data_IF_255830114372
#
_entry.id   IF_255830114372
#
_cell.length_a   1.000
_cell.length_b   1.000
_cell.length_c   1.000
_cell.angle_alpha   90.00
_cell.angle_beta   90.00
_cell.angle_gamma   90.00
#
_symmetry.space_group_name_H-M   'P 1'
#
loop_
_entity.id
_entity.type
_entity.pdbx_description
1 polymer ?
#
# COMPACT_ATOMS: atom_id res chain seq x y z
N UNK A 1 -3.57 -25.84 -3.44
CA UNK A 1 -3.53 -24.62 -3.39
C UNK A 1 -2.02 -23.73 -4.04
N UNK A 2 -2.27 -23.17 -4.93
CA UNK A 2 -1.37 -22.91 -5.59
C UNK A 2 -1.53 -21.50 -5.15
N UNK A 3 -0.28 -21.35 -4.00
CA UNK A 3 0.03 -20.08 -3.60
C UNK A 3 0.64 -19.12 -4.52
N UNK A 4 -0.13 -18.52 -5.77
CA UNK A 4 0.91 -17.34 -6.79
C UNK A 4 1.25 -16.11 -5.71
N UNK A 5 2.28 -16.56 -4.85
CA UNK A 5 2.82 -15.17 -4.21
C UNK A 5 3.51 -14.60 -5.06
N UNK A 6 2.72 -13.49 -5.46
CA UNK A 6 3.72 -12.16 -5.97
C UNK A 6 4.74 -12.13 -5.58
N UNK A 7 6.14 -11.61 -6.35
CA UNK A 7 7.44 -11.04 -5.71
C UNK A 7 7.28 -10.65 -4.75
N UNK A 8 8.60 -10.80 -4.46
CA UNK A 8 9.05 -10.15 -2.71
C UNK A 8 8.79 -8.69 -2.78
N UNK A 9 8.95 -8.00 -3.64
CA UNK A 9 8.62 -6.62 -4.19
C UNK A 9 7.13 -6.65 -3.93
N UNK A 10 6.17 -6.98 -4.41
CA UNK A 10 4.88 -7.15 -4.74
C UNK A 10 4.25 -7.08 -2.70
N UNK A 11 5.01 -8.49 -2.03
CA UNK A 11 4.59 -8.39 -0.77
C UNK A 11 5.11 -6.98 0.01
N UNK A 12 6.66 -6.63 -0.42
CA UNK A 12 6.63 -5.40 0.20
C UNK A 12 5.99 -4.13 0.15
N UNK A 13 5.05 -3.94 -0.94
CA UNK A 13 4.32 -2.76 -1.21
C UNK A 13 2.79 -3.24 -0.42
N UNK A 14 2.35 -4.38 0.29
CA UNK A 14 1.40 -4.99 0.06
C UNK A 14 1.68 -4.26 1.92
N UNK A 15 2.58 -5.52 2.51
CA UNK A 15 3.14 -4.76 3.42
C UNK A 15 3.56 -3.22 4.46
N UNK A 16 3.93 -2.33 3.48
CA UNK A 16 3.98 -0.79 3.45
C UNK A 16 2.51 -0.44 3.32
N UNK A 17 1.51 -0.54 2.54
CA UNK A 17 0.17 -0.46 2.75
C UNK A 17 -0.35 -0.77 3.57
N UNK A 18 -0.11 -1.98 4.57
CA UNK A 18 -0.99 -2.33 5.61
C UNK A 18 -0.75 -1.37 6.89
N UNK A 19 0.64 -0.80 6.88
CA UNK A 19 1.72 -0.03 8.07
C UNK A 19 1.40 1.54 7.79
N UNK A 20 1.04 1.65 6.52
CA UNK A 20 0.45 3.21 6.54
C UNK A 20 -1.08 3.39 7.11
N UNK A 21 -2.27 2.24 7.02
CA UNK A 21 -2.94 2.26 7.06
C UNK A 21 -3.65 2.18 9.04
N UNK A 22 -2.11 1.15 9.53
CA UNK A 22 -2.44 1.59 10.95
C UNK A 22 -1.88 2.52 11.19
N UNK A 23 -0.84 3.58 10.73
CA UNK A 23 -0.37 4.87 11.20
C UNK A 23 -1.73 5.73 10.58
N UNK A 24 -2.61 5.39 10.33
CA UNK A 24 -3.69 6.27 9.47
C UNK A 24 -4.77 6.18 10.75
N UNK A 25 -5.02 4.96 10.89
CA UNK A 25 -5.96 4.88 12.52
C UNK A 25 -5.18 5.11 13.09
N UNK A 26 -4.09 5.19 14.09
CA UNK A 26 -3.52 5.62 15.17
C UNK A 26 -3.88 7.09 15.59
N UNK A 27 -3.98 7.81 13.92
CA UNK A 27 -4.00 9.11 14.10
C UNK A 27 -5.41 9.35 14.19
N UNK A 28 -6.29 8.58 13.83
CA UNK A 28 -7.69 9.18 14.39
C UNK A 28 -8.21 9.58 15.40
N UNK A 29 -9.44 10.64 15.25
CA UNK A 29 -9.67 11.69 16.32
C UNK A 29 -8.67 12.45 16.57
N UNK A 30 -7.26 12.84 16.05
CA UNK A 30 -6.48 13.82 16.50
C UNK A 30 -6.99 14.88 15.49
N UNK A 31 -7.85 15.99 15.83
CA UNK A 31 -7.95 17.02 14.48
C UNK A 31 -6.54 17.78 13.94
N UNK A 32 -5.52 17.92 14.90
CA UNK A 32 -4.33 18.53 14.62
C UNK A 32 -3.67 17.75 13.63
N UNK A 33 -3.61 16.42 13.61
CA UNK A 33 -3.19 15.51 12.22
C UNK A 33 -3.97 15.42 10.67
N UNK A 34 -4.97 16.49 10.37
CA UNK A 34 -5.82 15.96 9.44
C UNK A 34 -4.58 16.32 7.88
N UNK A 35 -3.84 17.42 8.46
CA UNK A 35 -2.75 17.28 7.18
C UNK A 35 -1.63 15.73 6.82
N UNK A 36 -1.76 15.66 7.78
CA UNK A 36 -0.66 14.41 8.33
C UNK A 36 -0.99 13.05 7.66
N UNK A 37 -2.58 12.92 7.97
CA UNK A 37 -3.54 11.86 7.08
C UNK A 37 -3.64 11.94 5.92
N UNK A 38 -3.92 13.53 5.09
CA UNK A 38 -4.09 13.63 3.79
C UNK A 38 -2.58 13.10 3.06
N UNK A 39 -1.35 13.44 3.80
CA UNK A 39 -0.42 13.35 2.96
C UNK A 39 0.06 11.65 2.91
N UNK A 40 -0.39 11.02 4.15
CA UNK A 40 -0.12 9.32 4.36
C UNK A 40 -1.38 8.74 2.98
N UNK A 41 -2.58 8.96 3.00
CA UNK A 41 -3.45 9.01 2.10
C UNK A 41 -2.42 9.28 0.31
N UNK A 42 -1.89 10.22 0.20
CA UNK A 42 -1.39 10.13 -0.76
C UNK A 42 -0.06 8.90 -1.04
N UNK A 43 0.79 8.80 -0.36
CA UNK A 43 1.59 8.01 -0.24
C UNK A 43 1.33 6.60 -0.39
N UNK A 44 -0.05 6.62 -0.06
CA UNK A 44 -0.95 5.26 0.36
C UNK A 44 -1.56 4.90 -0.97
N UNK A 45 -1.55 5.52 -2.00
CA UNK A 45 -2.78 6.15 -3.54
C UNK A 45 -1.53 5.45 -4.46
N UNK A 46 -0.50 5.83 -4.39
CA UNK A 46 1.26 6.05 -4.83
C UNK A 46 1.72 4.67 -4.83
N UNK A 47 1.53 3.95 -3.54
CA UNK A 47 1.77 2.84 -3.46
C UNK A 47 0.81 1.59 -4.19
N UNK A 48 -0.64 2.41 -4.06
CA UNK A 48 -1.42 1.19 -4.89
C UNK A 48 -1.08 1.56 -6.32
N UNK A 49 -0.83 2.25 -7.20
CA UNK A 49 -0.50 2.47 -8.34
C UNK A 49 0.28 1.72 -8.48
N UNK A 50 1.38 1.33 -7.78
CA UNK A 50 2.74 0.78 -7.74
C UNK A 50 2.46 -0.61 -7.77
N UNK A 51 1.98 -1.16 -6.95
CA UNK A 51 0.98 -2.66 -6.31
C UNK A 51 0.47 -2.69 -7.99
N UNK A 52 -0.64 -2.33 -8.82
CA UNK A 52 -1.34 -2.54 -9.88
C UNK A 52 -0.49 -2.78 -10.72
N UNK A 53 0.60 -1.71 -10.89
CA UNK A 53 1.89 -1.97 -12.23
C UNK A 53 2.40 -3.60 -12.04
N UNK A 54 2.55 -3.95 -10.65
CA UNK A 54 3.29 -4.76 -10.51
C UNK A 54 2.64 -6.58 -10.88
N UNK A 55 1.34 -6.22 -10.65
CA UNK A 55 0.50 -6.88 -10.43
C UNK A 55 0.70 -6.97 -12.68
N UNK A 56 0.37 -6.17 -13.52
CA UNK A 56 0.14 -6.16 -14.85
C UNK A 56 1.29 -6.70 -15.48
N UNK A 57 2.85 -6.39 -14.78
CA UNK A 57 4.33 -7.13 -15.28
C UNK A 57 4.24 -8.53 -15.14
N UNK A 58 3.57 -9.18 -13.81
CA UNK A 58 3.69 -10.19 -13.30
C UNK A 58 2.75 -11.08 -14.26
N UNK A 59 1.55 -10.53 -14.58
CA UNK A 59 0.62 -11.17 -15.09
C UNK A 59 0.99 -11.51 -16.94
N UNK A 60 1.77 -10.53 -17.24
CA UNK A 60 2.32 -10.47 -18.87
C UNK A 60 3.77 -11.47 -18.89
N UNK A 61 4.28 -11.62 -17.68
CA UNK A 61 5.36 -12.78 -17.67
C UNK A 61 4.64 -14.03 -17.65
N UNK A 62 3.88 -14.38 -17.28
CA UNK A 62 3.10 -15.90 -16.99
C UNK A 62 2.63 -16.08 -18.56
#
# INVERSE_FOLDING_TARGET
MSYEAGSQECRRIVDAKDNLIKVMQSLDNLQSAEMIKNKLKLIYDELEDMHEKRKEIEHKSS
#
